data_IF_852328149468
#
_entry.id   IF_852328149468
#
_cell.length_a   1.000
_cell.length_b   1.000
_cell.length_c   1.000
_cell.angle_alpha   90.00
_cell.angle_beta   90.00
_cell.angle_gamma   90.00
#
_symmetry.space_group_name_H-M   'P 1'
#
loop_
_entity.id
_entity.type
_entity.pdbx_description
1 polymer ?
#
# COMPACT_ATOMS: atom_id res chain seq x y z
N UNK A 1 -6.35 0.33 -13.31
CA UNK A 1 -6.48 1.16 -12.50
C UNK A 1 -4.91 2.22 -12.73
N UNK A 2 -5.86 3.64 -11.81
CA UNK A 2 -4.95 4.63 -11.46
C UNK A 2 -4.97 5.01 -10.39
N UNK A 3 -4.25 5.05 -9.39
CA UNK A 3 -4.74 4.63 -8.05
C UNK A 3 -4.83 6.43 -8.13
N UNK A 4 -5.31 7.20 -7.28
CA UNK A 4 -5.84 8.81 -7.01
C UNK A 4 -4.66 9.44 -6.87
N UNK A 5 -3.42 8.69 -6.31
CA UNK A 5 -2.34 9.49 -5.53
C UNK A 5 -1.62 9.74 -7.31
N UNK A 6 -1.85 8.71 -8.29
CA UNK A 6 -1.39 9.01 -9.67
C UNK A 6 -1.74 10.15 -10.48
N UNK A 7 -3.26 10.36 -9.98
CA UNK A 7 -3.85 11.30 -10.76
C UNK A 7 -3.99 12.73 -10.25
N UNK A 8 -3.14 12.95 -8.79
CA UNK A 8 -2.86 14.21 -7.96
C UNK A 8 -1.69 14.31 -8.87
N UNK A 9 -0.71 12.95 -9.27
CA UNK A 9 0.42 13.37 -9.70
C UNK A 9 0.63 14.33 -10.95
N UNK A 10 0.11 13.67 -11.72
CA UNK A 10 -0.67 13.59 -13.59
C UNK A 10 -1.10 15.44 -13.64
N UNK A 11 -1.67 15.96 -12.35
CA UNK A 11 -1.98 16.95 -12.41
C UNK A 11 -1.46 18.20 -12.09
N UNK A 12 -0.80 17.96 -10.71
CA UNK A 12 0.60 18.93 -10.82
C UNK A 12 1.71 19.08 -11.58
N UNK A 13 1.31 17.85 -12.48
CA UNK A 13 2.66 18.00 -13.73
C UNK A 13 2.09 19.04 -14.81
N UNK A 14 1.07 18.57 -15.10
CA UNK A 14 0.45 20.05 -15.93
C UNK A 14 0.39 20.85 -16.04
N UNK A 15 0.58 21.51 -14.82
CA UNK A 15 0.75 22.72 -14.69
C UNK A 15 2.41 23.59 -15.15
N UNK A 16 3.02 22.24 -14.92
CA UNK A 16 4.60 22.71 -15.57
C UNK A 16 4.65 22.27 -17.26
N UNK A 17 4.36 21.23 -17.59
CA UNK A 17 4.23 21.23 -18.92
C UNK A 17 3.91 22.91 -19.74
N UNK A 18 4.74 22.41 -21.04
CA UNK A 18 4.59 23.61 -22.28
C UNK A 18 3.14 23.28 -23.05
N UNK A 19 2.78 24.29 -23.79
CA UNK A 19 1.93 24.03 -25.08
C UNK A 19 1.80 22.86 -25.93
N UNK A 20 1.10 22.46 -26.63
CA UNK A 20 0.45 22.15 -27.47
C UNK A 20 2.06 21.02 -28.03
N UNK A 21 2.27 20.14 -29.04
CA UNK A 21 3.48 19.64 -29.09
C UNK A 21 4.44 19.52 -28.36
N UNK A 22 5.05 20.03 -27.55
CA UNK A 22 6.04 20.16 -26.50
C UNK A 22 5.82 19.82 -25.35
N UNK A 23 4.34 20.03 -25.02
CA UNK A 23 3.65 19.67 -23.40
C UNK A 23 3.09 17.97 -23.71
N UNK A 24 3.03 17.40 -25.31
CA UNK A 24 2.29 16.20 -25.19
C UNK A 24 3.76 15.42 -25.09
N UNK A 25 4.85 15.74 -25.80
CA UNK A 25 6.36 15.17 -25.70
C UNK A 25 6.74 14.67 -24.26
N UNK A 26 6.53 15.92 -23.60
CA UNK A 26 7.00 16.10 -22.36
C UNK A 26 5.99 14.86 -21.12
N UNK A 27 4.62 15.43 -21.48
CA UNK A 27 3.75 14.39 -21.31
C UNK A 27 3.84 12.82 -21.30
N UNK A 28 4.37 12.42 -22.42
CA UNK A 28 4.59 11.00 -22.94
C UNK A 28 5.82 10.68 -22.06
N UNK A 29 7.06 11.42 -22.25
CA UNK A 29 8.03 11.01 -21.07
C UNK A 29 7.66 10.88 -19.99
N UNK A 30 6.98 11.41 -18.98
CA UNK A 30 6.40 11.36 -17.62
C UNK A 30 6.08 9.92 -17.93
N UNK A 31 4.91 9.98 -18.85
CA UNK A 31 3.97 8.46 -18.62
C UNK A 31 5.11 7.40 -18.82
N UNK A 32 6.00 7.32 -20.07
CA UNK A 32 7.22 6.13 -19.79
C UNK A 32 8.24 6.01 -18.84
N UNK A 33 8.38 6.86 -18.14
CA UNK A 33 9.16 7.00 -16.46
C UNK A 33 8.74 6.79 -15.61
N UNK A 34 7.77 7.31 -15.57
CA UNK A 34 6.89 7.43 -14.22
C UNK A 34 6.19 6.88 -13.91
N UNK A 35 4.77 7.00 -14.52
CA UNK A 35 3.17 6.41 -14.89
C UNK A 35 2.72 5.17 -15.17
N UNK A 36 3.66 4.64 -16.12
CA UNK A 36 3.94 3.20 -16.42
C UNK A 36 4.35 2.40 -15.76
N UNK A 37 5.35 2.87 -15.34
CA UNK A 37 6.33 1.89 -14.02
C UNK A 37 5.61 1.87 -12.53
N UNK A 38 4.49 3.00 -12.54
CA UNK A 38 4.28 3.04 -11.07
C UNK A 38 3.05 2.12 -11.20
N UNK A 39 2.16 2.31 -12.36
CA UNK A 39 0.89 1.22 -12.92
C UNK A 39 1.43 0.15 -13.12
N UNK A 40 2.12 -0.72 -13.27
CA UNK A 40 3.01 -1.82 -13.56
C UNK A 40 3.05 -2.35 -12.28
N UNK A 41 3.87 -1.88 -11.27
CA UNK A 41 4.26 -1.92 -10.06
C UNK A 41 2.51 -2.48 -9.10
N UNK A 42 2.45 -1.41 -9.64
CA UNK A 42 0.36 -1.10 -8.89
C UNK A 42 -0.72 -3.01 -9.14
N UNK A 43 -0.22 -3.02 -10.60
CA UNK A 43 -0.77 -4.00 -10.99
C UNK A 43 -0.84 -5.47 -10.52
N UNK A 44 1.00 -5.59 -10.41
CA UNK A 44 1.70 -6.89 -9.42
C UNK A 44 1.14 -6.66 -7.96
N UNK A 45 0.83 -5.48 -7.14
CA UNK A 45 1.01 -5.57 -5.74
C UNK A 45 -0.77 -6.60 -6.16
N UNK A 46 -1.73 -5.56 -6.81
CA UNK A 46 -3.22 -6.24 -7.04
C UNK A 46 -3.17 -7.59 -7.18
N UNK A 47 -1.87 -8.17 -8.04
CA UNK A 47 -2.36 -9.34 -8.39
C UNK A 47 -1.94 -10.33 -7.49
N UNK A 48 -0.67 -10.31 -6.39
CA UNK A 48 -0.96 -10.52 -5.73
C UNK A 48 -1.45 -11.07 -4.59
N UNK A 49 -1.89 -9.74 -4.48
CA UNK A 49 -3.20 -9.50 -3.30
C UNK A 49 -4.42 -10.59 -3.71
N UNK A 50 -4.67 -10.71 -5.12
CA UNK A 50 -5.69 -11.84 -5.14
C UNK A 50 -5.15 -13.03 -5.06
N UNK A 51 -3.95 -13.37 -5.89
CA UNK A 51 -3.23 -14.74 -5.51
C UNK A 51 -3.22 -14.99 -3.87
N UNK A 52 -2.80 -14.19 -2.67
CA UNK A 52 -2.50 -14.77 -2.06
C UNK A 52 -3.81 -15.22 -1.12
N UNK A 53 -4.72 -14.08 -1.42
CA UNK A 53 -6.42 -13.99 -0.61
C UNK A 53 -7.15 -15.38 -1.62
N UNK A 54 -6.83 -15.62 -2.45
CA UNK A 54 -7.14 -16.73 -2.94
C UNK A 54 -6.77 -18.20 -2.62
N UNK A 55 -5.17 -18.26 -2.15
CA UNK A 55 -4.57 -19.71 -1.77
C UNK A 55 -5.20 -19.52 -0.37
N UNK A 56 -5.25 -18.29 0.37
CA UNK A 56 -5.82 -18.58 1.65
C UNK A 56 -7.19 -19.02 1.55
N UNK A 57 -7.88 -18.49 0.80
CA UNK A 57 -9.09 -19.40 0.98
C UNK A 57 -9.24 -20.77 0.93
N UNK A 58 -8.83 -20.97 -0.20
CA UNK A 58 -8.19 -22.93 -0.38
C UNK A 58 -7.48 -23.41 0.63
N UNK A 59 -6.67 -22.84 1.09
CA UNK A 59 -5.95 -23.40 2.42
C UNK A 59 -7.21 -23.39 3.43
N UNK A 60 -7.70 -22.63 3.92
CA UNK A 60 -8.66 -22.46 5.42
C UNK A 60 -9.58 -23.86 4.90
N UNK A 61 -10.14 -24.08 3.26
CA UNK A 61 -10.88 -25.14 2.82
C UNK A 61 -10.21 -26.66 2.52
N UNK A 62 -9.32 -26.62 2.45
CA UNK A 62 -8.44 -27.90 2.86
C UNK A 62 -8.02 -28.03 4.28
N UNK A 63 -8.22 -27.67 4.77
CA UNK A 63 -7.73 -28.01 6.09
C UNK A 63 -8.90 -28.09 7.23
N UNK A 64 -10.48 -27.49 6.92
CA UNK A 64 -11.47 -27.38 7.13
C UNK A 64 -11.64 -26.52 8.43
N UNK A 65 -10.48 -25.06 8.47
CA UNK A 65 -10.48 -24.33 8.82
C UNK A 65 -11.72 -23.53 9.44
N UNK A 66 -12.38 -23.15 10.03
CA UNK A 66 -13.77 -22.72 10.12
C UNK A 66 -13.58 -21.39 10.80
N UNK A 67 -13.91 -20.46 10.15
CA UNK A 67 -13.73 -18.82 10.71
C UNK A 67 -14.11 -18.32 11.86
N UNK A 68 -15.19 -18.95 12.04
CA UNK A 68 -15.91 -18.76 13.04
C UNK A 68 -14.89 -19.88 14.68
N UNK A 69 -14.51 -20.40 14.27
CA UNK A 69 -14.03 -21.76 15.32
C UNK A 69 -12.11 -20.54 15.51
N UNK A 70 -11.99 -20.37 14.66
CA UNK A 70 -10.44 -19.07 14.77
C UNK A 70 -10.79 -17.75 15.76
N UNK A 71 -12.15 -17.52 15.75
CA UNK A 71 -12.37 -16.56 16.44
C UNK A 71 -12.70 -16.89 17.95
N UNK A 72 -12.94 -18.26 18.34
CA UNK A 72 -13.36 -18.30 19.59
C UNK A 72 -12.22 -18.22 20.67
N UNK A 73 -12.64 -17.83 21.85
CA UNK A 73 -11.29 -17.36 22.89
C UNK A 73 -10.80 -18.86 23.28
N UNK A 74 -9.75 -19.08 23.20
CA UNK A 74 -9.11 -19.81 24.34
C UNK A 74 -9.64 -19.83 25.57
N UNK A 75 -9.83 -20.96 25.76
CA UNK A 75 -10.38 -21.43 27.39
C UNK A 75 -9.20 -20.72 28.38
N UNK A 76 -9.53 -20.03 29.47
CA UNK A 76 -8.93 -19.44 30.17
C UNK A 76 -8.18 -17.77 30.16
N UNK A 77 -8.44 -17.66 28.87
CA UNK A 77 -6.79 -16.55 27.87
C UNK A 77 -8.02 -15.83 27.50
N UNK A 78 -7.55 -14.57 27.61
CA UNK A 78 -7.82 -13.33 26.89
C UNK A 78 -8.03 -12.95 25.17
N UNK A 79 -7.45 -14.08 24.43
CA UNK A 79 -6.89 -14.38 23.40
C UNK A 79 -7.58 -15.32 22.47
N UNK A 80 -7.98 -14.78 21.16
CA UNK A 80 -8.30 -16.10 20.27
C UNK A 80 -7.58 -16.60 19.72
N UNK A 81 -7.75 -17.99 18.84
CA UNK A 81 -7.14 -18.72 18.33
C UNK A 81 -6.29 -18.79 16.79
N UNK A 82 -6.80 -17.73 16.55
CA UNK A 82 -6.34 -16.50 15.53
C UNK A 82 -5.21 -16.08 15.96
N UNK A 83 -5.12 -14.94 17.00
CA UNK A 83 -4.45 -14.15 17.31
C UNK A 83 -3.20 -15.13 18.35
N UNK A 84 -3.36 -16.89 18.67
CA UNK A 84 -2.53 -17.71 18.94
C UNK A 84 -1.70 -17.96 17.54
N UNK A 85 -2.63 -18.27 16.49
CA UNK A 85 -1.89 -19.09 15.42
C UNK A 85 -1.06 -17.53 14.89
N UNK A 86 -1.20 -16.09 14.94
CA UNK A 86 -0.40 -15.10 14.67
C UNK A 86 0.42 -14.70 15.80
N UNK A 87 0.68 -14.46 17.01
CA UNK A 87 1.83 -15.34 18.09
C UNK A 87 2.86 -16.45 17.61
N UNK A 88 2.31 -17.65 17.15
CA UNK A 88 2.72 -18.43 16.89
C UNK A 88 3.84 -18.18 15.72
N UNK A 89 3.61 -17.47 14.25
CA UNK A 89 4.24 -17.60 13.36
C UNK A 89 5.23 -16.19 13.60
N UNK A 90 4.75 -15.30 14.15
CA UNK A 90 5.96 -13.85 14.88
C UNK A 90 6.93 -14.68 15.54
N UNK A 91 6.42 -15.69 16.78
CA UNK A 91 7.69 -16.19 17.54
C UNK A 91 8.55 -17.01 16.74
N UNK A 92 8.20 -17.93 15.59
CA UNK A 92 8.78 -19.08 14.84
C UNK A 92 10.13 -17.97 13.97
N UNK A 93 9.29 -16.81 13.92
CA UNK A 93 9.98 -16.11 13.04
C UNK A 93 10.66 -15.09 14.36
N UNK A 94 11.45 -15.23 15.27
CA UNK A 94 12.17 -14.69 16.38
C UNK A 94 11.81 -12.87 16.51
N UNK A 95 10.34 -12.75 16.28
CA UNK A 95 9.65 -11.51 16.63
C UNK A 95 9.08 -11.29 17.68
N UNK A 96 9.66 -10.10 18.49
CA UNK A 96 9.08 -10.13 19.36
C UNK A 96 7.50 -9.13 19.30
N UNK A 97 6.72 -9.64 20.27
CA UNK A 97 5.14 -9.35 19.94
C UNK A 97 5.30 -8.17 20.43
N UNK A 98 4.44 -6.93 20.69
CA UNK A 98 4.41 -5.82 21.56
C UNK A 98 2.99 -5.89 22.63
N UNK A 99 3.07 -5.43 23.72
CA UNK A 99 2.09 -5.20 24.29
C UNK A 99 1.43 -6.44 25.18
N UNK A 100 2.07 -7.32 24.67
CA UNK A 100 1.60 -8.67 26.03
C UNK A 100 2.87 -9.22 26.84
N UNK A 101 2.86 -9.90 27.77
CA UNK A 101 4.04 -10.57 28.32
C UNK A 101 4.76 -11.59 28.07
N UNK A 102 5.71 -11.87 28.08
CA UNK A 102 6.70 -13.10 27.83
C UNK A 102 5.92 -14.32 28.15
N UNK A 103 5.41 -14.33 29.61
CA UNK A 103 4.60 -15.63 29.64
C UNK A 103 3.13 -15.63 28.25
N UNK A 104 2.66 -14.91 28.51
CA UNK A 104 1.59 -14.85 27.47
C UNK A 104 1.94 -15.42 26.31
N UNK A 105 3.08 -14.79 26.19
CA UNK A 105 3.36 -15.29 24.41
C UNK A 105 3.89 -16.66 24.17
N UNK A 106 5.00 -16.98 25.61
CA UNK A 106 4.38 -18.60 25.14
C UNK A 106 3.54 -19.29 25.71
N UNK A 107 2.40 -19.18 26.44
CA UNK A 107 1.09 -19.49 26.58
C UNK A 107 0.26 -19.87 25.17
N UNK A 108 0.35 -18.57 24.65
CA UNK A 108 0.00 -18.91 23.00
C UNK A 108 0.60 -20.00 22.06
N UNK A 109 1.89 -19.90 22.09
CA UNK A 109 3.11 -20.49 21.39
C UNK A 109 2.25 -22.41 21.52
N UNK A 110 2.43 -22.75 23.29
CA UNK A 110 2.15 -23.50 23.42
C UNK A 110 0.53 -24.13 23.29
N UNK A 111 -0.04 -23.45 23.55
CA UNK A 111 -1.64 -23.62 22.61
C UNK A 111 -1.42 -23.93 20.91
N UNK A 112 -0.98 -23.29 20.39
CA UNK A 112 -0.71 -23.57 19.01
C UNK A 112 0.15 -24.93 18.77
N UNK A 113 1.26 -25.10 19.77
CA UNK A 113 2.04 -26.71 19.66
C UNK A 113 1.23 -28.05 19.95
N UNK A 114 0.43 -27.11 20.88
CA UNK A 114 -0.62 -28.69 21.41
C UNK A 114 -2.21 -29.07 20.34
N UNK A 115 -2.27 -28.27 19.32
CA UNK A 115 -2.78 -28.44 18.15
C UNK A 115 -2.35 -28.51 16.74
N UNK A 116 -2.09 -30.01 16.55
CA UNK A 116 -1.26 -30.65 15.44
C UNK A 116 -1.84 -29.54 13.84
N UNK A 117 -3.54 -29.37 13.91
CA UNK A 117 -4.24 -28.79 12.84
C UNK A 117 -3.54 -27.33 12.81
N UNK A 118 -3.82 -26.38 14.22
CA UNK A 118 -2.96 -25.22 14.19
C UNK A 118 -1.52 -25.09 13.71
N UNK A 119 -0.65 -25.91 13.93
CA UNK A 119 0.30 -25.61 13.86
C UNK A 119 0.86 -26.08 12.15
N UNK A 120 0.00 -26.94 11.25
CA UNK A 120 0.09 -27.40 10.10
C UNK A 120 -0.25 -25.85 9.24
N UNK A 121 -1.53 -25.30 9.71
CA UNK A 121 -2.37 -24.26 8.93
C UNK A 121 -1.35 -22.73 9.37
N UNK A 122 -0.33 -22.81 10.34
CA UNK A 122 0.28 -21.39 10.53
C UNK A 122 1.89 -21.83 9.24
N UNK A 123 2.00 -22.93 10.02
CA UNK A 123 2.97 -23.17 8.97
C UNK A 123 2.91 -23.30 7.30
N UNK A 124 2.03 -23.27 6.70
CA UNK A 124 0.96 -23.26 5.33
C UNK A 124 0.80 -22.02 5.17
N UNK A 125 0.48 -20.68 5.96
CA UNK A 125 0.08 -19.62 6.30
C UNK A 125 1.75 -18.61 5.86
N UNK A 126 3.18 -19.27 6.56
CA UNK A 126 4.11 -18.57 6.63
C UNK A 126 4.30 -19.03 4.60
N UNK A 127 4.06 -20.14 4.32
CA UNK A 127 4.42 -20.64 2.88
C UNK A 127 3.76 -19.64 1.98
N UNK A 128 2.36 -19.85 2.08
CA UNK A 128 1.26 -18.71 1.33
C UNK A 128 2.27 -17.14 0.92
N UNK A 129 2.92 -16.66 1.90
CA UNK A 129 3.47 -15.57 1.77
C UNK A 129 4.73 -15.75 0.78
N UNK A 130 5.44 -16.70 0.18
CA UNK A 130 6.31 -17.36 -0.78
C UNK A 130 7.54 -16.77 -0.46
N UNK A 131 8.38 -16.91 1.02
CA UNK A 131 9.14 -16.44 1.48
C UNK A 131 9.43 -15.40 1.77
N UNK A 132 8.66 -14.33 1.65
CA UNK A 132 8.40 -12.63 2.11
C UNK A 132 8.24 -12.92 3.91
N UNK A 133 8.87 -12.59 4.55
CA UNK A 133 8.92 -12.35 5.75
C UNK A 133 7.30 -11.65 5.90
N UNK A 134 7.09 -12.66 7.00
CA UNK A 134 5.13 -12.51 7.81
C UNK A 134 5.55 -10.83 8.00
N UNK A 135 4.38 -9.64 8.29
CA UNK A 135 4.45 -8.57 8.84
C UNK A 135 4.42 -8.54 10.07
N UNK A 136 5.52 -8.12 10.70
CA UNK A 136 5.95 -7.44 11.61
C UNK A 136 5.14 -6.82 12.46
N UNK A 137 4.52 -7.44 13.68
CA UNK A 137 3.53 -7.22 14.73
C UNK A 137 3.95 -5.75 15.57
N UNK A 138 2.56 -4.87 15.49
CA UNK A 138 2.77 -3.64 15.55
C UNK A 138 1.72 -3.51 17.59
N UNK A 139 2.32 -2.35 17.78
CA UNK A 139 1.38 -2.15 18.93
C UNK A 139 -0.22 -2.56 18.36
N UNK A 140 -0.72 -2.18 17.60
CA UNK A 140 -2.37 -2.48 17.15
C UNK A 140 -2.71 -4.08 16.72
N UNK A 141 -1.66 -4.80 16.60
CA UNK A 141 -1.82 -6.32 16.21
C UNK A 141 -3.13 -7.16 17.19
N UNK A 142 -3.76 -6.96 18.05
CA UNK A 142 -4.42 -7.01 19.21
C UNK A 142 -6.18 -7.10 18.17
N UNK A 143 -5.92 -6.18 17.41
CA UNK A 143 -7.28 -5.33 16.57
C UNK A 143 -7.35 -6.25 15.17
N UNK A 144 -6.00 -6.76 14.83
CA UNK A 144 -5.99 -7.46 13.20
C UNK A 144 -6.51 -8.66 13.55
N UNK A 145 -6.05 -8.90 11.80
CA UNK A 145 -6.64 -10.72 11.34
C UNK A 145 -5.36 -10.97 10.60
N UNK A 146 -5.26 -12.56 10.38
CA UNK A 146 -4.36 -13.12 9.40
C UNK A 146 -4.49 -12.17 7.90
N UNK A 147 -5.98 -11.91 7.61
CA UNK A 147 -6.14 -11.38 5.88
C UNK A 147 -5.11 -10.13 6.33
N UNK A 148 -4.78 -9.15 7.36
CA UNK A 148 -4.98 -7.84 7.26
C UNK A 148 -3.43 -7.98 7.74
N UNK A 149 -2.81 -8.78 7.89
CA UNK A 149 -1.49 -9.32 8.43
C UNK A 149 -0.80 -9.75 6.48
N UNK A 150 -1.36 -10.32 5.91
CA UNK A 150 -0.93 -10.45 4.66
C UNK A 150 -0.94 -9.28 3.92
N UNK A 151 -2.22 -8.08 3.90
CA UNK A 151 -2.57 -7.07 3.49
C UNK A 151 -0.65 -6.00 3.42
N UNK A 152 -0.42 -5.97 4.72
CA UNK A 152 0.90 -5.18 5.20
C UNK A 152 1.54 -5.68 4.50
N UNK A 153 1.80 -6.68 4.64
CA UNK A 153 3.05 -7.71 4.47
C UNK A 153 3.23 -7.02 3.26
N UNK A 154 2.35 -7.60 2.03
CA UNK A 154 2.05 -7.17 0.54
C UNK A 154 2.61 -5.37 0.59
N UNK A 155 2.04 -4.72 1.22
CA UNK A 155 2.48 -3.34 1.40
C UNK A 155 3.89 -2.78 1.77
N UNK A 156 3.88 -3.41 2.69
CA UNK A 156 5.71 -3.24 3.13
C UNK A 156 6.55 -3.56 2.68
N UNK A 157 6.63 -5.02 1.62
CA UNK A 157 8.12 -5.57 1.18
C UNK A 157 7.84 -5.86 -0.18
N UNK A 158 6.66 -6.15 -0.93
CA UNK A 158 6.75 -6.55 -1.76
C UNK A 158 5.88 -5.10 -2.92
N UNK A 159 5.31 -4.38 -2.36
CA UNK A 159 5.36 -3.04 -2.89
C UNK A 159 6.42 -2.01 -2.96
N UNK A 160 7.49 -2.46 -1.85
CA UNK A 160 9.43 -1.45 -2.13
C UNK A 160 9.58 -1.95 -3.30
N UNK A 161 9.93 -3.66 -3.67
CA UNK A 161 10.43 -4.09 -4.41
C UNK A 161 10.06 -3.77 -5.68
N UNK A 162 8.12 -3.94 -6.10
CA UNK A 162 7.40 -3.83 -7.62
C UNK A 162 7.75 -2.35 -7.90
N UNK A 163 8.23 -1.33 -6.74
CA UNK A 163 8.36 0.01 -7.43
C UNK A 163 10.03 0.90 -7.49
N UNK A 164 11.09 -0.45 -7.35
CA UNK A 164 12.14 0.02 -7.30
C UNK A 164 12.23 0.53 -8.80
N UNK A 165 12.04 0.20 -9.86
CA UNK A 165 12.26 1.14 -10.99
C UNK A 165 11.65 2.50 -11.00
N UNK A 166 10.33 2.52 -10.45
CA UNK A 166 9.98 3.43 -9.99
C UNK A 166 10.26 4.52 -9.22
N UNK A 167 11.11 4.22 -8.47
CA UNK A 167 11.43 4.89 -7.51
C UNK A 167 13.36 5.25 -8.13
N UNK A 168 13.83 4.58 -8.82
CA UNK A 168 14.99 4.62 -9.17
C UNK A 168 14.95 6.44 -10.29
N UNK A 169 13.93 6.17 -10.84
CA UNK A 169 13.40 7.14 -11.99
C UNK A 169 13.52 8.54 -11.05
N UNK A 170 12.32 8.05 -9.98
CA UNK A 170 11.66 9.37 -9.20
C UNK A 170 13.30 9.91 -8.86
N UNK A 171 14.18 9.28 -8.10
CA UNK A 171 15.02 9.70 -7.92
C UNK A 171 16.29 10.41 -8.33
N UNK A 172 15.88 10.78 -9.78
CA UNK A 172 16.82 10.99 -10.36
C UNK A 172 15.86 12.32 -11.01
N UNK A 173 14.76 12.03 -11.21
CA UNK A 173 14.14 13.28 -12.04
C UNK A 173 13.86 14.49 -10.73
N UNK A 174 13.55 13.90 -9.72
CA UNK A 174 12.98 14.74 -8.70
C UNK A 174 14.27 14.85 -7.98
N UNK A 175 15.91 14.47 -8.25
CA UNK A 175 16.69 15.41 -7.42
C UNK A 175 16.44 16.53 -6.59
N UNK A 176 17.27 16.72 -5.83
CA UNK A 176 17.58 17.68 -5.21
C UNK A 176 17.75 19.25 -5.97
N UNK A 177 18.36 19.08 -6.57
CA UNK A 177 18.70 19.65 -7.87
C UNK A 177 17.87 20.13 -8.69
N UNK A 178 16.68 19.47 -9.23
CA UNK A 178 15.91 19.96 -9.60
C UNK A 178 14.35 20.06 -8.50
N UNK A 179 14.24 19.49 -7.83
CA UNK A 179 13.53 20.17 -6.13
C UNK A 179 13.52 21.76 -6.22
N UNK A 180 14.57 22.20 -6.40
CA UNK A 180 15.22 23.41 -5.76
C UNK A 180 14.67 24.26 -7.24
N UNK A 181 15.44 23.45 -8.34
CA UNK A 181 14.58 24.36 -9.07
C UNK A 181 12.88 24.88 -9.70
N UNK A 182 12.23 23.34 -9.17
CA UNK A 182 10.80 23.93 -9.30
C UNK A 182 10.36 24.68 -8.16
N UNK A 183 11.16 24.74 -7.19
CA UNK A 183 10.87 25.23 -5.60
C UNK A 183 11.22 27.18 -6.32
N UNK A 184 12.14 27.42 -7.16
CA UNK A 184 12.75 28.77 -7.63
C UNK A 184 11.38 29.09 -8.84
N UNK A 185 10.83 28.50 -9.44
CA UNK A 185 9.93 28.45 -10.78
C UNK A 185 8.36 28.40 -10.00
N UNK A 186 7.99 27.63 -9.20
CA UNK A 186 7.03 27.71 -8.72
C UNK A 186 6.10 27.53 -6.84
N UNK A 187 7.08 27.82 -6.46
CA UNK A 187 7.57 28.46 -5.12
C UNK A 187 7.28 27.21 -4.26
N UNK A 188 7.71 27.48 -3.24
CA UNK A 188 7.77 26.38 -2.11
C UNK A 188 6.60 25.57 -1.68
N UNK A 189 5.23 26.17 -1.76
CA UNK A 189 4.29 25.19 -1.77
C UNK A 189 4.24 23.93 -2.64
N UNK A 190 4.75 24.20 -4.15
CA UNK A 190 4.39 23.47 -4.66
C UNK A 190 5.47 22.24 -5.16
N UNK A 191 6.72 22.59 -4.07
CA UNK A 191 7.60 21.75 -4.03
C UNK A 191 7.27 20.58 -2.70
N UNK A 192 6.49 21.02 -1.60
CA UNK A 192 6.16 20.38 -0.85
C UNK A 192 4.40 19.37 -1.24
N UNK A 193 4.12 20.26 -2.18
CA UNK A 193 3.02 19.41 -2.98
C UNK A 193 3.74 18.15 -3.64
N UNK A 194 4.88 18.28 -4.63
CA UNK A 194 5.54 16.79 -5.33
C UNK A 194 5.44 16.03 -4.55
N UNK A 195 6.82 16.41 -3.61
CA UNK A 195 7.54 16.26 -2.39
C UNK A 195 6.83 14.87 -1.44
N UNK A 196 4.96 15.17 -1.48
CA UNK A 196 4.07 14.44 -0.37
C UNK A 196 3.25 13.63 -1.17
N UNK A 197 3.27 14.12 -2.80
CA UNK A 197 2.60 12.96 -3.91
C UNK A 197 3.40 12.16 -3.87
N UNK A 198 4.59 12.31 -3.91
CA UNK A 198 5.67 11.30 -4.61
C UNK A 198 5.82 10.10 -3.43
N UNK A 199 5.75 10.38 -1.87
CA UNK A 199 5.94 9.40 -1.03
C UNK A 199 4.50 8.87 -0.65
N UNK A 200 3.46 9.36 -0.99
CA UNK A 200 2.22 8.96 -1.02
C UNK A 200 2.05 7.49 -2.16
N UNK A 201 2.75 8.08 -3.64
CA UNK A 201 2.74 6.88 -4.42
C UNK A 201 3.66 6.03 -3.62
N UNK A 202 4.79 6.59 -2.89
CA UNK A 202 5.60 5.18 -2.85
C UNK A 202 5.01 4.57 -1.34
N UNK A 203 4.55 5.26 -0.20
CA UNK A 203 4.06 4.23 0.79
C UNK A 203 3.02 3.78 0.59
N UNK A 204 1.98 3.99 -0.30
CA UNK A 204 0.40 3.61 -0.39
C UNK A 204 -0.10 4.22 0.96
N UNK A 205 0.05 5.24 1.77
CA UNK A 205 -0.41 5.76 2.97
C UNK A 205 -1.19 6.74 2.07
N UNK A 206 -3.05 6.85 2.62
CA UNK A 206 -3.55 8.09 2.64
C UNK A 206 -3.36 9.25 3.43
N UNK A 207 -3.49 10.29 2.88
CA UNK A 207 -3.45 11.52 3.53
C UNK A 207 -3.60 11.39 5.32
N UNK A 208 -2.56 11.66 5.81
CA UNK A 208 -2.58 12.42 7.16
C UNK A 208 -3.59 13.81 7.35
N UNK A 209 -5.17 13.46 7.54
CA UNK A 209 -5.91 14.33 7.62
C UNK A 209 -5.47 15.02 9.13
N UNK A 210 -4.27 15.58 9.78
CA UNK A 210 -3.60 16.22 10.51
C UNK A 210 -3.05 16.84 11.00
N UNK A 211 -3.25 17.72 11.82
CA UNK A 211 -2.17 19.26 12.12
C UNK A 211 -1.36 20.22 11.10
N UNK A 212 -1.51 20.06 10.03
CA UNK A 212 -1.46 21.27 9.69
C UNK A 212 -1.72 22.03 8.65
N UNK A 213 -2.68 22.98 9.11
CA UNK A 213 -3.48 23.70 8.43
C UNK A 213 -3.05 24.40 7.41
N UNK A 214 -1.87 24.93 6.97
CA UNK A 214 -1.28 26.02 5.67
C UNK A 214 -1.22 24.53 4.87
N UNK A 215 -0.65 23.50 5.23
CA UNK A 215 -0.51 22.22 3.78
C UNK A 215 -1.22 21.52 3.66
N UNK A 216 -2.59 21.29 4.32
CA UNK A 216 -3.99 21.34 4.11
C UNK A 216 -4.88 21.85 3.68
N UNK A 217 -4.78 22.86 3.66
CA UNK A 217 -5.18 24.05 2.93
C UNK A 217 -5.00 24.60 1.60
N UNK A 218 -3.44 24.12 1.51
CA UNK A 218 -2.81 24.45 0.05
C UNK A 218 -3.19 23.09 -0.84
N UNK A 219 -3.15 22.37 -0.48
CA UNK A 219 -3.42 20.72 -0.88
C UNK A 219 -4.84 20.70 -1.36
N UNK A 220 -5.55 21.19 -0.77
CA UNK A 220 -7.31 21.10 -0.76
C UNK A 220 -7.41 21.91 -1.92
N UNK A 221 -6.99 23.22 -1.97
CA UNK A 221 -6.72 24.30 -3.09
C UNK A 221 -5.96 23.57 -3.99
N UNK A 222 -5.21 22.60 -4.03
CA UNK A 222 -4.55 22.65 -5.27
C UNK A 222 -5.45 21.42 -5.71
N UNK A 223 -6.03 20.16 -4.76
CA UNK A 223 -6.79 19.75 -5.10
C UNK A 223 -7.75 20.13 -6.45
N UNK A 224 -8.72 20.66 -5.29
CA UNK A 224 -10.00 21.74 -6.32
C UNK A 224 -9.65 22.62 -7.69
N UNK A 225 -8.51 23.20 -7.88
CA UNK A 225 -7.46 23.52 -8.73
C UNK A 225 -7.44 23.03 -9.97
N UNK A 226 -6.80 21.55 -9.48
CA UNK A 226 -6.54 20.80 -10.47
C UNK A 226 -7.56 19.87 -10.57
N UNK A 227 -8.47 19.87 -9.98
CA UNK A 227 -10.13 19.55 -10.38
C UNK A 227 -10.83 20.36 -11.03
N UNK A 228 -11.05 21.58 -11.32
CA UNK A 228 -11.23 22.42 -12.48
C UNK A 228 -10.85 22.58 -13.30
N UNK A 229 -9.26 22.93 -13.40
CA UNK A 229 -8.54 22.77 -14.77
C UNK A 229 -8.75 21.26 -15.44
N UNK A 230 -8.74 20.01 -14.94
CA UNK A 230 -9.35 19.33 -15.24
C UNK A 230 -10.20 18.87 -15.81
N UNK A 231 -11.52 19.94 -15.53
CA UNK A 231 -12.74 19.45 -15.49
C UNK A 231 -12.89 20.89 -17.16
N UNK A 232 -12.35 21.57 -17.04
CA UNK A 232 -11.96 22.31 -18.24
C UNK A 232 -11.05 21.49 -19.37
N UNK A 233 -10.44 20.81 -19.24
CA UNK A 233 -9.13 20.66 -20.18
C UNK A 233 -10.33 19.14 -21.24
N UNK A 234 -10.55 19.53 -22.24
CA UNK A 234 -10.89 18.59 -23.12
C UNK A 234 -9.73 17.17 -23.07
N UNK A 235 -8.94 17.02 -22.84
CA UNK A 235 -7.58 16.12 -23.05
C UNK A 235 -7.88 15.26 -21.62
N UNK A 236 -8.06 16.16 -20.53
CA UNK A 236 -9.00 15.27 -19.29
C UNK A 236 -10.25 14.54 -19.44
N UNK A 237 -11.27 15.36 -20.21
CA UNK A 237 -11.94 14.11 -20.73
C UNK A 237 -12.08 12.87 -21.29
N UNK A 238 -10.91 12.96 -22.16
CA UNK A 238 -10.12 12.02 -22.64
C UNK A 238 -10.00 10.84 -21.75
N UNK A 239 -8.54 11.17 -20.79
CA UNK A 239 -8.64 10.10 -19.40
C UNK A 239 -9.35 9.87 -18.88
N UNK A 240 -10.44 10.88 -18.21
CA UNK A 240 -11.46 10.43 -17.73
C UNK A 240 -12.39 8.98 -17.83
N UNK A 241 -12.48 9.67 -19.58
CA UNK A 241 -13.08 8.68 -20.41
C UNK A 241 -12.78 6.82 -20.27
N UNK A 242 -11.47 6.72 -20.65
CA UNK A 242 -10.38 5.53 -20.66
C UNK A 242 -10.63 5.10 -19.04
N UNK A 243 -10.19 6.27 -17.91
CA UNK A 243 -10.91 5.63 -16.56
C UNK A 243 -12.04 5.27 -16.12
N UNK A 244 -13.18 5.77 -17.12
CA UNK A 244 -14.38 5.24 -16.83
C UNK A 244 -15.16 4.18 -17.76
N UNK A 245 -14.59 3.64 -19.09
CA UNK A 245 -14.40 2.19 -19.25
C UNK A 245 -13.74 1.35 -18.81
N UNK A 246 -12.88 1.43 -18.04
CA UNK A 246 -12.01 0.69 -17.16
C UNK A 246 -13.10 0.72 -16.18
N UNK A 247 -13.93 1.62 -15.86
CA UNK A 247 -14.46 1.14 -14.13
C UNK A 247 -15.65 0.07 -14.78
N UNK A 248 -16.77 0.32 -16.31
CA UNK A 248 -17.64 -0.60 -16.45
C UNK A 248 -17.16 -2.11 -16.82
N UNK A 249 -15.62 -2.69 -16.86
CA UNK A 249 -15.82 -3.24 -17.31
C UNK A 249 -14.90 -4.55 -15.46
N UNK A 250 -15.88 -4.52 -14.94
CA UNK A 250 -15.28 -4.98 -13.70
C UNK A 250 -16.72 -4.79 -13.41
#
# INVERSE_FOLDING_TARGET
FIPPSAEDFVGLLYSTLGKGSIGDAQMAWYKAHLLNPFARAMENVSNDRVNIMQDFRALKKALNIVPKDLRKKISGEPFTREQAVRAYIWNKQGMDIPGISKKDQKDLVDFVDSNAELVVFADQLIAINKGDAYAAPDAGWIAGTIDTDFIKALNTTKRSKYLEVWQQNVDQIFSEANLNKLEAAYGKPYRIAMENILNRMKTGKNRNFGNDDVTGRFTDWLTNSVGAIMFFNTRSAVLQTISAVNFINF
#
